data_IF_725769479994
#
_entry.id   IF_725769479994
#
_cell.length_a   1.000
_cell.length_b   1.000
_cell.length_c   1.000
_cell.angle_alpha   90.00
_cell.angle_beta   90.00
_cell.angle_gamma   90.00
#
_symmetry.space_group_name_H-M   'P 1'
#
loop_
_entity.id
_entity.type
_entity.pdbx_description
1 polymer ?
#
# COMPACT_ATOMS: atom_id res chain seq x y z
N UNK A 1 3.90 -3.06 -28.91
CA UNK A 1 2.87 -2.40 -28.37
C UNK A 1 2.32 -3.15 -27.65
N UNK A 2 2.65 -4.57 -27.19
CA UNK A 2 2.11 -5.38 -26.09
C UNK A 2 2.01 -5.86 -24.33
N UNK A 3 3.56 -4.69 -23.44
CA UNK A 3 3.87 -5.07 -22.56
C UNK A 3 2.95 -4.28 -21.87
N UNK A 4 2.43 -3.12 -22.09
CA UNK A 4 1.16 -2.20 -21.15
C UNK A 4 0.00 -3.22 -20.83
N UNK A 5 -0.37 -3.99 -22.06
CA UNK A 5 -1.65 -4.94 -21.79
C UNK A 5 -1.52 -6.04 -21.25
N UNK A 6 -0.29 -6.68 -20.92
CA UNK A 6 -0.14 -8.08 -20.51
C UNK A 6 0.23 -7.40 -18.86
N UNK A 7 0.00 -6.25 -17.94
CA UNK A 7 0.75 -5.32 -17.02
C UNK A 7 -1.40 -5.36 -16.70
N UNK A 8 -1.99 -4.82 -17.59
CA UNK A 8 -3.31 -5.01 -16.90
C UNK A 8 -4.07 -6.59 -16.66
N UNK A 9 -3.27 -7.67 -16.95
CA UNK A 9 -3.91 -9.10 -16.29
C UNK A 9 -4.42 -8.58 -14.59
N UNK A 10 -5.60 -9.08 -14.84
CA UNK A 10 -6.33 -9.43 -13.55
C UNK A 10 -5.51 -9.16 -12.66
N UNK A 11 -5.98 -7.42 -11.91
CA UNK A 11 -5.55 -7.62 -10.42
C UNK A 11 -6.37 -8.13 -9.41
N UNK A 12 -5.71 -9.09 -8.72
CA UNK A 12 -6.59 -9.49 -7.70
C UNK A 12 -6.71 -8.74 -6.45
N UNK A 13 -7.67 -8.04 -5.96
CA UNK A 13 -7.57 -7.20 -4.40
C UNK A 13 -7.20 -8.06 -3.55
N UNK A 14 -6.40 -7.48 -2.75
CA UNK A 14 -5.88 -8.12 -1.39
C UNK A 14 -5.56 -6.83 -0.67
N UNK A 15 -5.85 -7.11 1.01
CA UNK A 15 -5.79 -6.22 2.26
C UNK A 15 -4.82 -6.95 2.82
N UNK A 16 -3.91 -5.92 3.39
CA UNK A 16 -2.93 -6.19 4.41
C UNK A 16 -2.98 -5.65 5.24
N UNK A 17 -2.89 -6.17 6.46
CA UNK A 17 -3.57 -5.76 7.73
C UNK A 17 -1.90 -5.57 8.59
N UNK A 18 -1.92 -4.26 9.11
CA UNK A 18 -0.49 -3.58 9.89
C UNK A 18 -0.95 -3.31 11.84
N UNK A 19 -0.48 -3.81 12.06
CA UNK A 19 -0.40 -3.21 13.53
C UNK A 19 1.01 -2.37 13.77
N UNK A 20 0.89 -0.91 14.80
CA UNK A 20 1.65 0.15 14.83
C UNK A 20 0.73 0.66 16.32
N UNK A 21 1.71 1.29 17.20
CA UNK A 21 1.51 2.08 18.34
C UNK A 21 0.29 1.73 19.01
N UNK A 22 -0.49 -0.19 18.94
CA UNK A 22 -1.66 -0.37 19.58
C UNK A 22 -2.95 -0.06 18.26
N UNK A 23 -2.40 0.49 17.41
CA UNK A 23 -3.83 0.43 16.37
C UNK A 23 -3.75 -0.71 15.11
N UNK A 24 -4.72 -0.78 14.74
CA UNK A 24 -4.96 -1.41 13.79
C UNK A 24 -4.89 -1.15 12.47
N UNK A 25 -4.64 -0.90 11.39
CA UNK A 25 -4.28 -0.43 10.00
C UNK A 25 -4.70 -1.27 9.00
N UNK A 26 -5.64 -1.01 7.35
CA UNK A 26 -5.79 -1.88 6.57
C UNK A 26 -5.40 -1.58 5.62
N UNK A 27 -4.86 -1.82 4.47
CA UNK A 27 -4.86 -1.42 3.06
C UNK A 27 -5.37 -2.23 2.24
N UNK A 28 -5.91 -2.04 1.63
CA UNK A 28 -6.22 -2.67 0.45
C UNK A 28 -5.61 -2.05 -1.01
N UNK A 29 -5.02 -3.30 -1.54
CA UNK A 29 -4.01 -3.07 -2.83
C UNK A 29 -4.44 -4.22 -3.92
N UNK A 30 -4.17 -3.87 -4.98
CA UNK A 30 -4.39 -4.76 -6.48
C UNK A 30 -2.54 -5.17 -6.54
N UNK A 31 -2.80 -6.36 -6.37
CA UNK A 31 -1.75 -7.25 -7.85
C UNK A 31 -1.76 -8.76 -8.73
N UNK A 32 -0.72 -8.60 -9.10
CA UNK A 32 -0.68 -9.69 -10.53
C UNK A 32 -1.32 -11.22 -9.66
N UNK A 33 -0.22 -11.52 -8.87
CA UNK A 33 -0.79 -12.60 -8.13
C UNK A 33 0.10 -12.55 -6.61
N UNK A 34 0.06 -13.50 -6.03
CA UNK A 34 0.60 -13.70 -4.59
C UNK A 34 2.17 -13.10 -4.53
N UNK A 35 3.22 -13.61 -5.52
CA UNK A 35 4.51 -12.42 -5.47
C UNK A 35 4.59 -11.21 -5.28
N UNK A 36 4.08 -10.22 -6.00
CA UNK A 36 3.65 -9.79 -6.54
C UNK A 36 3.39 -8.68 -5.11
N UNK A 37 2.22 -9.75 -4.71
CA UNK A 37 1.58 -8.93 -3.46
C UNK A 37 2.51 -8.88 -2.17
N UNK A 38 3.23 -9.83 -2.02
CA UNK A 38 4.70 -10.03 -1.04
C UNK A 38 5.19 -9.10 -1.02
N UNK A 39 5.70 -8.95 -2.75
CA UNK A 39 6.61 -7.91 -2.53
C UNK A 39 6.24 -5.83 -2.25
N UNK A 40 4.98 -5.92 -3.03
CA UNK A 40 4.10 -4.93 -2.23
C UNK A 40 4.23 -4.30 -1.05
N UNK A 41 4.15 -5.26 -0.21
CA UNK A 41 3.33 -5.41 1.16
C UNK A 41 5.00 -5.23 1.96
N UNK A 42 6.07 -5.70 1.29
CA UNK A 42 7.61 -5.45 1.66
C UNK A 42 8.13 -3.88 1.53
N UNK A 43 7.51 -3.47 -0.17
CA UNK A 43 7.63 -1.94 -0.31
C UNK A 43 7.26 -1.46 0.54
N UNK A 44 5.75 -1.51 0.97
CA UNK A 44 5.02 -0.80 2.49
C UNK A 44 5.96 -0.68 2.92
N UNK A 45 5.99 -1.84 3.47
CA UNK A 45 6.93 -1.94 5.52
C UNK A 45 8.34 -0.83 5.26
N UNK A 46 9.00 -0.85 4.55
CA UNK A 46 10.42 -0.07 4.26
C UNK A 46 10.09 0.99 3.79
N UNK A 47 9.01 1.59 2.87
CA UNK A 47 8.88 2.75 2.86
C UNK A 47 7.81 3.90 3.01
N UNK A 48 6.89 2.73 4.29
CA UNK A 48 5.83 3.85 4.94
C UNK A 48 6.46 4.11 6.45
N UNK A 49 6.14 5.24 6.64
CA UNK A 49 5.91 5.40 8.09
C UNK A 49 4.85 5.48 8.86
N UNK A 50 4.10 4.80 9.28
CA UNK A 50 3.06 5.01 10.22
C UNK A 50 3.03 5.75 11.38
N UNK A 51 2.45 6.78 11.03
CA UNK A 51 2.54 7.98 11.98
C UNK A 51 1.20 7.76 13.45
N UNK A 52 0.91 6.85 13.36
CA UNK A 52 -0.22 6.78 14.37
C UNK A 52 -1.42 7.21 14.12
N UNK A 53 -2.16 7.54 14.87
CA UNK A 53 -3.55 8.46 14.78
C UNK A 53 -2.85 9.95 14.80
N UNK A 54 -3.74 10.59 13.15
CA UNK A 54 -3.96 11.98 12.91
C UNK A 54 -4.42 12.56 14.42
N UNK A 55 -3.83 13.05 15.13
CA UNK A 55 -4.37 14.32 16.29
C UNK A 55 -4.50 15.58 15.50
N UNK A 56 -3.88 15.80 14.42
CA UNK A 56 -3.66 16.96 13.75
C UNK A 56 -3.32 16.98 12.34
N UNK A 57 -3.80 17.72 11.43
CA UNK A 57 -3.18 17.83 10.08
C UNK A 57 -3.11 19.33 9.97
N UNK A 58 -1.69 19.92 9.71
CA UNK A 58 -1.40 20.82 9.02
C UNK A 58 -1.64 21.07 7.67
N UNK A 59 -1.80 21.79 6.90
CA UNK A 59 -1.78 22.08 5.70
C UNK A 59 -1.04 22.61 5.20
N UNK A 60 0.30 21.77 4.39
CA UNK A 60 1.70 22.28 3.95
C UNK A 60 0.99 23.13 2.30
N UNK A 61 0.82 23.90 2.62
CA UNK A 61 0.63 25.22 1.45
C UNK A 61 2.44 25.30 0.90
N UNK A 62 2.53 24.56 -0.02
CA UNK A 62 3.93 24.88 -1.27
C UNK A 62 4.99 24.46 -1.10
N UNK A 63 5.50 23.80 -2.27
CA UNK A 63 6.81 23.70 -3.02
C UNK A 63 6.66 23.51 -4.32
#
# INVERSE_FOLDING_TARGET
MAPFIEALRAQTEYCAEFRHAGSTWALNFFAVDDADAAAKVQSIKTNLVLLGRLERRMDAEGA
#
